data_IF_132725941410
#
_entry.id   IF_132725941410
#
_cell.length_a   1.000
_cell.length_b   1.000
_cell.length_c   1.000
_cell.angle_alpha   90.00
_cell.angle_beta   90.00
_cell.angle_gamma   90.00
#
_symmetry.space_group_name_H-M   'P 1'
#
loop_
_entity.id
_entity.type
_entity.pdbx_description
1 polymer ?
#
# COMPACT_ATOMS: atom_id res chain seq x y z
N UNK A 1 4.49 -11.72 -4.20
CA UNK A 1 4.76 -10.77 -2.92
C UNK A 1 5.63 -9.96 -2.95
N UNK A 2 7.34 -10.58 -3.30
CA UNK A 2 8.17 -9.36 -3.00
C UNK A 2 7.97 -8.25 -3.15
N UNK A 3 7.40 -8.09 -4.94
CA UNK A 3 7.33 -6.65 -5.59
C UNK A 3 6.67 -5.65 -4.44
N UNK A 4 5.53 -6.57 -4.12
CA UNK A 4 4.40 -5.38 -3.25
C UNK A 4 5.69 -5.06 -1.70
N UNK A 5 6.39 -6.08 -0.94
CA UNK A 5 6.78 -6.02 -0.43
C UNK A 5 8.01 -4.71 -0.27
N UNK A 6 8.50 -4.83 -1.45
CA UNK A 6 10.10 -3.82 -1.77
C UNK A 6 9.22 -2.28 -1.78
N UNK A 7 8.44 -1.80 -2.36
CA UNK A 7 7.81 -0.80 -2.76
C UNK A 7 6.80 -0.18 -1.30
N UNK A 8 6.60 -1.50 -0.20
CA UNK A 8 5.93 -1.08 0.59
C UNK A 8 7.25 -0.73 2.15
N UNK A 9 8.23 -1.49 1.90
CA UNK A 9 9.21 -1.06 2.90
C UNK A 9 10.50 0.15 2.44
N UNK A 10 10.36 0.58 0.77
CA UNK A 10 10.79 1.74 0.65
C UNK A 10 9.95 2.97 -0.17
N UNK A 11 8.70 3.07 0.61
CA UNK A 11 7.90 3.75 -0.24
C UNK A 11 7.87 4.50 -1.32
N UNK A 12 9.15 3.97 -2.51
CA UNK A 12 8.77 3.84 -3.85
C UNK A 12 7.54 3.55 -4.63
N UNK A 13 7.99 4.81 -5.69
CA UNK A 13 6.48 4.87 -6.68
C UNK A 13 6.39 3.55 -7.55
N UNK A 14 5.75 2.79 -7.48
CA UNK A 14 5.49 1.43 -8.34
C UNK A 14 6.06 1.46 -9.62
N UNK A 15 6.65 2.58 -10.37
CA UNK A 15 7.06 2.61 -11.74
C UNK A 15 8.27 2.22 -11.67
N UNK A 16 8.87 2.50 -10.24
CA UNK A 16 10.23 2.83 -10.05
C UNK A 16 10.81 1.26 -9.34
N UNK A 17 9.92 0.37 -9.52
CA UNK A 17 9.69 -0.89 -9.37
C UNK A 17 11.34 -1.68 -9.87
N UNK A 18 12.45 -2.31 -9.07
CA UNK A 18 13.51 -2.73 -9.73
C UNK A 18 12.84 -4.44 -10.94
N UNK A 19 13.27 -4.33 -11.43
CA UNK A 19 13.18 -5.29 -12.94
C UNK A 19 13.05 -7.36 -12.39
N UNK A 20 13.76 -6.66 -11.33
CA UNK A 20 14.03 -8.28 -10.85
C UNK A 20 13.01 -8.71 -9.73
N UNK A 21 12.16 -7.62 -9.77
CA UNK A 21 10.53 -8.59 -9.36
C UNK A 21 9.24 -8.42 -10.01
N UNK A 22 9.72 -8.08 -11.22
CA UNK A 22 8.88 -8.54 -12.32
C UNK A 22 7.52 -7.11 -12.93
N UNK A 23 6.80 -7.11 -13.55
CA UNK A 23 6.62 -5.85 -14.11
C UNK A 23 5.73 -5.43 -13.06
N UNK A 24 5.83 -4.07 -12.71
CA UNK A 24 5.38 -3.16 -12.07
C UNK A 24 3.38 -3.50 -11.84
N UNK A 25 3.16 -3.53 -13.71
CA UNK A 25 1.56 -2.99 -13.97
C UNK A 25 1.54 -4.54 -13.29
N UNK A 26 1.91 -5.86 -13.30
CA UNK A 26 1.23 -6.64 -12.16
C UNK A 26 1.48 -6.82 -11.23
N UNK A 27 2.42 -5.99 -10.16
CA UNK A 27 2.39 -5.92 -9.13
C UNK A 27 1.48 -4.98 -8.30
N UNK A 28 1.50 -4.09 -8.85
CA UNK A 28 -0.07 -3.23 -8.54
C UNK A 28 -1.05 -3.81 -9.18
N UNK A 29 -1.17 -4.32 -10.26
CA UNK A 29 -2.96 -4.61 -10.20
C UNK A 29 -3.02 -5.81 -9.40
N UNK A 30 -2.54 -6.64 -8.51
CA UNK A 30 -2.20 -7.57 -7.57
C UNK A 30 -2.85 -6.83 -6.19
N UNK A 31 -1.33 -5.61 -5.66
CA UNK A 31 -1.83 -5.02 -5.04
C UNK A 31 -3.80 -4.18 -4.80
N UNK A 32 -4.27 -3.80 -5.61
CA UNK A 32 -5.58 -3.51 -5.80
C UNK A 32 -6.38 -4.43 -6.16
N UNK A 33 -6.32 -5.54 -6.13
CA UNK A 33 -7.25 -7.20 -6.36
C UNK A 33 -7.42 -7.15 -5.35
N UNK A 34 -6.77 -7.20 -4.18
CA UNK A 34 -6.55 -7.42 -2.48
C UNK A 34 -6.92 -6.63 -1.82
N UNK A 35 -6.72 -5.45 -2.06
CA UNK A 35 -7.62 -4.10 -1.88
C UNK A 35 -9.58 -4.24 -2.21
N UNK A 36 -9.49 -4.56 -2.98
CA UNK A 36 -11.04 -4.75 -3.10
C UNK A 36 -11.63 -6.05 -2.80
N UNK A 37 -10.93 -7.05 -2.69
CA UNK A 37 -11.37 -8.40 -2.72
C UNK A 37 -11.35 -8.61 -0.70
N UNK A 38 -11.05 -7.94 -0.54
CA UNK A 38 -10.35 -8.19 1.49
C UNK A 38 -9.23 -8.46 1.92
N UNK A 39 -8.78 -9.21 1.04
CA UNK A 39 -7.33 -9.79 0.73
C UNK A 39 -6.28 -9.50 1.86
N UNK A 40 -6.16 -7.93 2.12
CA UNK A 40 -5.71 -7.61 2.88
C UNK A 40 -6.04 -7.42 4.59
N UNK A 41 -7.10 -7.18 4.25
CA UNK A 41 -7.89 -7.15 5.73
C UNK A 41 -8.29 -8.75 6.33
N UNK A 42 -8.07 -9.49 5.52
CA UNK A 42 -7.70 -11.00 5.97
C UNK A 42 -6.46 -11.49 6.57
N UNK A 43 -5.39 -11.11 5.83
CA UNK A 43 -3.90 -11.10 5.76
C UNK A 43 -3.55 -10.26 7.62
N UNK A 44 -4.09 -8.66 7.31
CA UNK A 44 -3.96 -7.70 8.94
C UNK A 44 -4.40 -8.73 9.93
N UNK A 45 -5.47 -9.49 9.49
CA UNK A 45 -6.43 -9.60 11.11
C UNK A 45 -5.04 -11.60 11.49
N UNK A 46 -4.81 -11.98 10.46
CA UNK A 46 -3.94 -13.40 10.21
C UNK A 46 -2.81 -12.98 11.09
N UNK A 47 -2.02 -11.91 10.74
CA UNK A 47 -0.91 -11.17 11.51
C UNK A 47 -0.82 -10.71 12.85
N UNK A 48 -2.01 -10.01 13.11
CA UNK A 48 -2.11 -9.69 14.61
C UNK A 48 -2.53 -11.33 15.05
N UNK A 49 -3.60 -11.83 15.00
CA UNK A 49 -3.95 -13.11 15.74
C UNK A 49 -2.20 -14.13 15.98
N UNK A 50 -1.34 -13.94 14.86
CA UNK A 50 0.15 -14.75 15.18
C UNK A 50 0.56 -13.98 16.45
N UNK A 51 0.77 -13.05 16.18
CA UNK A 51 1.31 -11.87 16.83
C UNK A 51 0.90 -11.82 18.63
N UNK A 52 -0.22 -11.83 18.42
CA UNK A 52 -0.77 -12.10 19.75
C UNK A 52 -0.65 -13.32 20.79
N UNK A 53 -0.41 -14.31 19.97
CA UNK A 53 0.24 -15.91 20.47
C UNK A 53 1.50 -15.64 20.86
N UNK A 54 2.18 -14.61 20.64
CA UNK A 54 3.76 -14.55 20.71
C UNK A 54 4.37 -13.61 21.78
N UNK A 55 3.36 -12.78 22.52
CA UNK A 55 3.12 -11.75 23.12
C UNK A 55 3.97 -10.18 22.40
N UNK A 56 3.99 -10.41 21.03
CA UNK A 56 4.96 -9.56 20.02
C UNK A 56 4.07 -8.39 19.79
N UNK A 57 2.68 -7.85 20.21
CA UNK A 57 2.27 -6.68 19.71
C UNK A 57 2.53 -5.66 20.65
N UNK A 58 3.27 -4.96 20.38
CA UNK A 58 2.83 -3.35 20.76
C UNK A 58 2.06 -2.91 19.58
N UNK A 59 0.79 -2.51 20.56
CA UNK A 59 -0.27 -1.53 19.97
C UNK A 59 0.37 -0.02 20.21
N UNK A 60 1.44 0.42 20.46
CA UNK A 60 1.76 1.68 20.73
C UNK A 60 2.75 2.34 19.29
N UNK A 61 3.03 1.04 18.38
CA UNK A 61 4.05 1.07 17.36
C UNK A 61 3.48 1.70 15.96
N UNK A 62 1.90 1.27 15.99
CA UNK A 62 1.12 1.08 14.74
C UNK A 62 0.09 2.51 14.51
N UNK A 63 0.94 3.76 14.63
CA UNK A 63 0.60 5.15 14.35
C UNK A 63 1.45 6.11 13.22
N UNK A 64 1.32 5.58 12.24
CA UNK A 64 1.57 6.46 10.92
C UNK A 64 0.45 6.80 10.21
N UNK A 65 0.03 8.47 10.23
CA UNK A 65 -0.95 9.00 9.75
C UNK A 65 -0.50 9.92 9.00
N UNK A 66 0.40 10.45 8.21
CA UNK A 66 0.56 11.42 7.36
C UNK A 66 -0.93 12.05 5.91
N UNK A 67 -1.44 12.92 6.79
CA UNK A 67 -2.47 13.53 6.28
C UNK A 67 -1.30 14.42 5.20
N UNK A 68 -1.34 14.28 4.07
CA UNK A 68 -1.20 15.08 2.98
C UNK A 68 -1.97 15.93 2.37
N UNK A 69 -2.22 17.06 3.11
CA UNK A 69 -3.28 18.30 1.64
C UNK A 69 -2.85 18.70 0.08
N UNK A 70 -3.73 17.77 -0.41
CA UNK A 70 -3.40 18.09 -2.13
C UNK A 70 -3.35 19.31 -2.74
N UNK A 71 -2.38 20.36 -3.01
CA UNK A 71 -2.65 21.21 -3.74
C UNK A 71 -3.95 21.81 -4.66
N UNK A 72 -4.69 22.86 -3.89
CA UNK A 72 -5.66 23.61 -3.97
C UNK A 72 -6.03 23.74 -5.73
N UNK A 73 -5.15 23.67 -6.43
CA UNK A 73 -4.84 23.92 -8.01
C UNK A 73 -5.39 23.02 -9.18
N UNK A 74 -5.59 22.26 -8.78
CA UNK A 74 -5.67 20.43 -9.83
C UNK A 74 -7.49 20.52 -10.22
N UNK A 75 -8.19 21.81 -9.94
CA UNK A 75 -9.42 22.15 -10.99
C UNK A 75 -9.02 22.84 -12.24
N UNK A 76 -8.28 22.33 -13.51
CA UNK A 76 -8.50 22.53 -14.63
C UNK A 76 -9.52 23.09 -15.37
N UNK A 77 -9.36 24.34 -16.47
CA UNK A 77 -10.84 24.75 -16.27
C UNK A 77 -11.08 24.26 -17.57
N UNK A 78 -13.09 24.81 -17.48
CA UNK A 78 -13.59 24.24 -18.31
C UNK A 78 -13.35 24.93 -19.48
N UNK A 79 -13.16 23.70 -20.73
CA UNK A 79 -13.30 23.83 -22.38
C UNK A 79 -14.53 24.19 -22.93
N UNK A 80 -14.68 25.47 -23.43
CA UNK A 80 -16.33 26.09 -24.09
C UNK A 80 -15.26 26.16 -25.62
N UNK A 81 -16.37 25.85 -26.61
CA UNK A 81 -16.63 26.63 -28.02
C UNK A 81 -15.55 26.26 -28.54
#
# INVERSE_FOLDING_TARGET
MNAICWVKRTGSPWRDLPERYGSWKTAHGRFSRWAADGTWARLKAHVIALAELDDGIDWNAQVDATIVRTHQHAAGARKGG
#
